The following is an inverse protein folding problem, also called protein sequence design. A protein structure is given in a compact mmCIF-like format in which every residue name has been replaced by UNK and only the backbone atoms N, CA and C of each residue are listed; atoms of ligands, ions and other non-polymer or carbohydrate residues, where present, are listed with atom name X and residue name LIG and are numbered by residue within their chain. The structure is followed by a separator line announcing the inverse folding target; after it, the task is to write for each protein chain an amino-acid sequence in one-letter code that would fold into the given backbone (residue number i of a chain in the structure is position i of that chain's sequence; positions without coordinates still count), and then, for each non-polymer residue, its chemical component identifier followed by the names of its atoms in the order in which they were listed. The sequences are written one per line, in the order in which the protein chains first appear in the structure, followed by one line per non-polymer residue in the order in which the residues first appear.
data_IF_810250516084
#
_entry.id   IF_810250516084
#
_cell.length_a   1.000
_cell.length_b   1.000
_cell.length_c   1.000
_cell.angle_alpha   90.00
_cell.angle_beta   90.00
_cell.angle_gamma   90.00
#
_symmetry.space_group_name_H-M   'P 1'
#
loop_
_entity.id
_entity.type
_entity.pdbx_description
1 polymer ?
#
# COMPACT_ATOMS: atom_id res chain seq x y z
N UNK A 1 6.90 19.49 11.17
CA UNK A 1 8.37 20.07 10.08
C UNK A 1 8.83 18.84 9.92
N UNK A 2 9.18 17.85 10.88
CA UNK A 2 8.57 16.12 10.41
C UNK A 2 8.03 15.74 9.00
N UNK A 3 6.83 16.31 9.16
CA UNK A 3 6.08 16.04 7.55
C UNK A 3 6.66 16.16 6.24
N UNK A 4 6.96 17.59 6.34
CA UNK A 4 7.74 18.44 4.82
C UNK A 4 8.77 17.55 4.50
N UNK A 5 9.51 17.22 5.75
CA UNK A 5 10.92 16.43 5.45
C UNK A 5 10.99 15.19 4.98
N UNK A 6 9.84 14.02 5.65
CA UNK A 6 9.30 12.88 4.93
C UNK A 6 8.62 12.85 3.81
N UNK A 7 7.73 13.81 3.38
CA UNK A 7 7.10 13.69 1.56
C UNK A 7 8.51 13.99 0.69
N UNK A 8 9.73 14.94 1.38
CA UNK A 8 10.61 14.87 0.58
C UNK A 8 11.70 13.72 -0.02
N UNK A 9 11.90 13.37 1.29
CA UNK A 9 12.51 11.51 1.40
C UNK A 9 11.87 10.83 0.48
N UNK A 10 10.39 10.71 0.59
CA UNK A 10 9.64 10.01 0.17
C UNK A 10 9.20 10.06 -1.70
N UNK A 11 9.03 10.84 -2.23
CA UNK A 11 9.49 11.74 -3.88
C UNK A 11 11.01 10.81 -3.77
N UNK A 12 12.08 11.19 -3.33
CA UNK A 12 13.32 10.95 -3.36
C UNK A 12 13.75 9.48 -3.46
N UNK A 13 12.43 9.09 -3.32
CA UNK A 13 12.50 7.31 -2.85
C UNK A 13 13.47 6.77 -1.89
N UNK A 14 13.76 7.71 -1.15
CA UNK A 14 14.59 7.07 0.41
C UNK A 14 13.93 6.80 1.26
N UNK A 15 13.10 5.64 1.04
CA UNK A 15 11.75 4.92 1.61
C UNK A 15 12.09 5.05 3.24
N UNK A 16 13.63 4.64 4.00
CA UNK A 16 13.74 4.23 5.24
C UNK A 16 13.59 5.77 5.53
N UNK A 17 14.44 6.76 5.09
CA UNK A 17 14.28 7.78 6.00
C UNK A 17 12.78 8.60 5.93
N UNK A 18 12.35 8.16 5.25
CA UNK A 18 10.63 9.13 4.32
C UNK A 18 9.60 8.07 6.09
N UNK A 19 9.81 6.92 6.52
CA UNK A 19 9.19 6.47 7.37
C UNK A 19 9.80 7.29 8.69
N UNK A 20 10.71 6.67 9.09
CA UNK A 20 11.52 7.33 10.36
C UNK A 20 10.77 9.29 10.64
N UNK A 21 10.74 9.45 9.65
CA UNK A 21 9.86 11.40 9.79
C UNK A 21 8.26 11.20 9.58
N UNK A 22 7.76 10.17 8.46
CA UNK A 22 6.23 10.20 8.76
C UNK A 22 5.61 9.41 9.75
N UNK A 23 6.33 8.69 10.33
CA UNK A 23 5.85 8.25 12.09
C UNK A 23 6.02 9.20 13.19
N UNK A 24 6.69 9.58 12.98
CA UNK A 24 7.11 10.95 14.08
C UNK A 24 5.56 11.97 13.90
N UNK A 25 5.35 12.24 12.58
CA UNK A 25 4.25 13.25 12.45
C UNK A 25 3.54 12.93 12.13
N UNK A 26 2.41 11.45 12.14
CA UNK A 26 1.24 10.96 11.93
C UNK A 26 0.49 11.55 13.35
N UNK A 27 0.69 11.18 14.71
CA UNK A 27 -0.21 11.70 15.85
C UNK A 27 -0.56 12.95 15.95
N UNK A 28 0.23 13.98 15.09
CA UNK A 28 0.08 15.72 15.09
C UNK A 28 -0.11 16.27 13.57
N UNK A 29 -0.77 15.19 12.58
CA UNK A 29 -1.05 15.42 11.29
C UNK A 29 -2.28 15.68 11.29
N UNK A 30 -2.66 16.95 11.02
CA UNK A 30 -4.48 16.99 10.00
C UNK A 30 -4.85 16.06 9.17
N UNK A 31 -4.35 15.32 8.29
CA UNK A 31 -4.48 14.34 7.19
C UNK A 31 -3.79 12.82 7.69
N UNK A 32 -3.55 12.56 8.74
CA UNK A 32 -3.11 11.23 9.21
C UNK A 32 -3.35 10.32 7.88
N UNK A 33 -4.22 10.22 7.04
CA UNK A 33 -4.36 8.68 5.70
C UNK A 33 -3.72 9.33 4.85
N UNK A 34 -2.98 10.40 4.81
CA UNK A 34 -1.88 11.19 3.90
C UNK A 34 -0.96 10.20 3.67
N UNK A 35 -0.50 11.03 5.03
CA UNK A 35 0.87 9.72 5.61
C UNK A 35 0.48 8.28 5.85
N UNK A 36 -0.52 7.74 6.34
CA UNK A 36 -0.73 6.31 5.88
C UNK A 36 -0.22 5.71 4.97
N UNK A 37 -1.05 6.28 3.87
CA UNK A 37 -0.36 5.96 2.21
C UNK A 37 0.30 6.02 2.19
N UNK A 38 1.48 7.04 2.22
CA UNK A 38 2.71 6.64 2.37
C UNK A 38 3.73 5.79 3.09
N UNK A 39 2.91 5.52 4.11
CA UNK A 39 3.81 4.71 5.16
C UNK A 39 3.66 3.29 4.52
N UNK A 40 2.26 2.88 3.83
CA UNK A 40 2.38 1.71 3.47
C UNK A 40 3.04 1.57 2.27
N UNK A 41 3.71 2.50 1.46
CA UNK A 41 4.41 2.11 0.27
C UNK A 41 5.95 1.93 0.53
N UNK A 42 6.24 2.96 1.62
CA UNK A 42 7.34 3.00 2.56
C UNK A 42 7.59 1.15 2.76
N UNK A 43 6.88 0.93 3.34
CA UNK A 43 7.12 -0.48 4.38
C UNK A 43 6.96 -1.55 3.50
N UNK A 44 6.58 -1.50 2.36
CA UNK A 44 6.14 -2.28 1.31
C UNK A 44 8.04 -2.19 0.74
N UNK A 45 8.37 -1.31 -0.11
CA UNK A 45 9.71 -1.11 -0.44
C UNK A 45 10.67 -1.55 0.09
N UNK A 46 10.82 -1.13 1.77
CA UNK A 46 11.64 -1.89 2.30
C UNK A 46 11.42 -3.22 3.18
N UNK A 47 10.63 -4.04 2.64
CA UNK A 47 9.89 -5.19 3.09
C UNK A 47 9.76 -5.86 4.24
N UNK A 48 9.02 -4.59 4.94
CA UNK A 48 8.14 -4.43 5.92
C UNK A 48 7.14 -4.95 6.37
N UNK A 49 6.27 -6.00 5.72
CA UNK A 49 5.23 -6.24 5.05
C UNK A 49 3.99 -6.16 6.27
N UNK A 50 4.75 -6.34 7.43
CA UNK A 50 3.45 -6.83 8.62
C UNK A 50 3.02 -5.38 8.71
N UNK A 51 4.27 -4.25 9.07
CA UNK A 51 3.78 -2.61 9.07
C UNK A 51 2.92 -2.26 8.38
N UNK A 52 3.17 -2.54 7.30
CA UNK A 52 2.23 -2.00 5.73
C UNK A 52 1.47 -2.67 5.77
N UNK A 53 0.70 -4.25 5.75
CA UNK A 53 -0.44 -4.29 6.36
C UNK A 53 -1.80 -4.10 7.11
N UNK A 54 -0.66 -3.87 8.52
CA UNK A 54 -1.24 -2.89 9.81
C UNK A 54 -2.13 -1.15 9.35
N UNK A 55 -0.86 -0.55 8.45
CA UNK A 55 -1.56 1.01 8.11
C UNK A 55 -2.85 0.64 6.97
N UNK A 56 -2.78 -0.37 5.84
CA UNK A 56 -3.02 -0.93 5.10
C UNK A 56 -4.56 -1.34 5.72
N UNK A 57 -4.43 -2.09 6.08
CA UNK A 57 -5.87 -2.62 6.94
C UNK A 57 -6.34 -1.56 7.52
N UNK A 58 -6.36 -0.62 8.39
CA UNK A 58 -6.76 0.67 9.12
C UNK A 58 -7.14 1.43 8.41
N UNK A 59 -6.54 1.91 6.84
CA UNK A 59 -7.60 2.65 5.98
C UNK A 59 -8.99 1.98 5.21
N UNK A 60 -8.25 0.34 4.53
CA UNK A 60 -9.30 0.02 4.31
C UNK A 60 -10.69 -0.19 5.13
N UNK A 61 -10.15 -0.23 6.35
CA UNK A 61 -11.25 -0.30 7.31
C UNK A 61 -12.11 0.95 7.09
N UNK A 62 -11.43 2.01 7.49
CA UNK A 62 -12.13 3.39 7.54
C UNK A 62 -12.56 3.69 6.30
N UNK A 63 -12.17 3.44 5.18
CA UNK A 63 -12.77 3.68 3.60
C UNK A 63 -11.78 3.26 2.47
N UNK A 64 -12.44 1.90 1.96
CA UNK A 64 -11.22 1.48 0.82
C UNK A 64 -10.99 3.30 0.12
N UNK A 65 -12.09 3.74 0.02
CA UNK A 65 -11.97 4.58 -1.42
C UNK A 65 -10.89 6.02 -0.95
N UNK A 66 -10.30 5.83 0.07
CA UNK A 66 -8.66 6.70 0.62
C UNK A 66 -7.93 6.42 0.26
N UNK A 67 -7.99 4.50 -0.44
CA UNK A 67 -6.58 4.38 -1.24
C UNK A 67 -6.90 4.40 -2.57
N UNK A 68 -8.22 4.11 -2.81
CA UNK A 68 -8.87 3.54 -4.74
C UNK A 68 -9.01 5.09 -5.01
N UNK A 69 -9.04 6.32 -4.65
CA UNK A 69 -9.21 7.79 -5.32
C UNK A 69 -7.74 8.22 -4.95
N UNK A 70 -6.60 7.74 -4.97
CA UNK A 70 -5.46 8.18 -4.81
C UNK A 70 -5.45 8.76 -6.04
N UNK A 71 -4.62 9.80 -5.87
CA UNK A 71 -4.51 11.00 -7.58
C UNK A 71 -3.17 10.55 -7.50
N UNK A 72 -2.13 9.92 -8.81
CA UNK A 72 -1.11 9.51 -9.05
C UNK A 72 -0.33 11.08 -8.63
N UNK A 73 -0.67 12.08 -9.48
CA UNK A 73 0.12 13.79 -9.55
C UNK A 73 0.19 14.27 -8.04
N UNK A 74 -1.42 14.39 -7.62
CA UNK A 74 -1.44 14.98 -6.32
C UNK A 74 -1.21 14.26 -5.14
N UNK A 75 -0.67 12.97 -5.04
CA UNK A 75 -0.89 12.73 -3.81
C UNK A 75 1.23 12.07 -4.19
N UNK A 76 1.29 12.04 -4.78
CA UNK A 76 2.88 11.82 -5.37
C UNK A 76 3.51 10.40 -5.25
N UNK A 77 2.22 9.88 -5.57
CA UNK A 77 2.25 8.38 -5.66
C UNK A 77 3.35 7.50 -6.41
N UNK A 78 4.53 6.85 -6.34
CA UNK A 78 4.81 6.05 -7.05
C UNK A 78 4.76 4.83 -7.52
N UNK A 79 3.20 4.42 -7.47
CA UNK A 79 3.07 3.13 -7.75
C UNK A 79 3.29 2.71 -9.32
N UNK A 80 3.01 3.69 -9.95
CA UNK A 80 3.01 3.41 -11.47
C UNK A 80 4.29 3.02 -12.16
N UNK A 81 5.47 3.54 -11.44
CA UNK A 81 6.99 2.97 -11.30
C UNK A 81 7.25 1.98 -11.18
N UNK A 82 6.88 1.91 -10.10
CA UNK A 82 6.88 0.54 -9.48
C UNK A 82 6.52 -0.84 -9.51
N UNK A 83 5.17 -1.01 -9.88
CA UNK A 83 4.67 -2.20 -10.36
C UNK A 83 4.78 -2.92 -11.70
N UNK A 84 5.31 -1.93 -12.39
CA UNK A 84 5.87 -2.77 -13.74
C UNK A 84 7.21 -2.99 -13.32
N UNK A 85 8.07 -2.65 -12.41
CA UNK A 85 9.21 -2.96 -12.45
C UNK A 85 9.31 -4.73 -11.38
N UNK A 86 8.69 -4.62 -10.35
CA UNK A 86 7.99 -5.44 -9.87
C UNK A 86 7.20 -6.69 -10.83
N UNK A 87 6.55 -6.71 -11.82
CA UNK A 87 5.87 -7.65 -12.70
C UNK A 87 6.95 -8.23 -13.20
N UNK A 88 8.00 -7.46 -14.26
CA UNK A 88 9.13 -8.03 -14.51
C UNK A 88 9.80 -8.77 -14.12
N UNK A 89 10.01 -9.04 -13.18
CA UNK A 89 10.44 -9.79 -12.13
C UNK A 89 9.50 -10.91 -11.88
N UNK A 90 8.15 -10.97 -12.29
CA UNK A 90 7.33 -12.25 -11.51
C UNK A 90 7.43 -13.58 -12.47
N UNK A 91 7.90 -13.26 -14.06
CA UNK A 91 8.42 -13.77 -15.18
C UNK A 91 9.42 -15.14 -14.78
N UNK A 92 10.09 -14.57 -13.93
CA UNK A 92 11.92 -15.54 -13.56
C UNK A 92 12.15 -16.28 -12.15
N UNK A 93 11.01 -16.08 -11.06
CA UNK A 93 11.25 -16.68 -10.19
C UNK A 93 10.34 -17.21 -9.37
N UNK A 94 10.15 -18.08 -8.66
CA UNK A 94 9.32 -18.50 -7.34
C UNK A 94 9.30 -17.44 -6.01
N UNK A 95 8.39 -16.96 -6.15
CA UNK A 95 8.43 -15.45 -5.79
C UNK A 95 7.20 -16.16 -4.42
N UNK A 96 7.98 -15.21 -3.34
CA UNK A 96 7.69 -15.58 -2.02
C UNK A 96 5.85 -15.02 -1.68
N UNK A 97 5.02 -15.34 -0.50
CA UNK A 97 3.63 -14.83 -0.36
C UNK A 97 3.61 -13.16 0.16
N UNK A 98 4.97 -12.64 0.53
CA UNK A 98 5.24 -11.56 1.02
C UNK A 98 5.07 -10.65 -0.47
N UNK A 99 5.67 -10.85 -1.41
CA UNK A 99 5.83 -10.76 -2.95
C UNK A 99 4.38 -10.27 -3.18
N UNK A 100 3.12 -11.31 -3.62
CA UNK A 100 1.83 -11.19 -3.49
C UNK A 100 1.38 -10.12 -2.60
N UNK A 101 1.46 -10.26 -1.24
CA UNK A 101 0.79 -9.55 -0.60
C UNK A 101 1.10 -7.82 -0.98
N UNK A 102 2.66 -7.07 -1.21
CA UNK A 102 3.30 -6.06 -1.59
C UNK A 102 2.37 -6.00 -2.39
N UNK A 103 2.51 -6.44 -3.86
CA UNK A 103 1.62 -6.16 -5.02
C UNK A 103 0.02 -5.68 -5.02
N UNK A 104 -1.07 -6.94 -3.78
CA UNK A 104 -1.69 -6.40 -3.45
C UNK A 104 -2.16 -5.25 -2.67
N UNK A 105 -1.42 -4.91 -1.87
CA UNK A 105 -1.46 -3.45 -1.28
C UNK A 105 -0.82 -2.45 -2.67
N UNK A 106 -0.05 -2.45 -3.39
CA UNK A 106 0.08 -1.37 -4.13
C UNK A 106 -0.61 -1.46 -5.31
N UNK A 107 -1.19 -2.42 -5.90
CA UNK A 107 -2.14 -2.00 -6.72
C UNK A 107 -3.59 -1.66 -6.55
N UNK A 108 -3.78 -1.39 -5.78
CA UNK A 108 -4.79 -0.66 -4.87
C UNK A 108 -5.22 0.77 -4.83
N UNK A 109 -3.91 0.93 -5.33
CA UNK A 109 -3.85 2.69 -6.07
C UNK A 109 -3.91 2.95 -7.33
N UNK A 110 -3.74 1.42 -7.69
CA UNK A 110 -3.92 1.89 -9.31
C UNK A 110 -4.95 1.23 -10.10
N UNK A 111 -5.29 0.08 -9.76
CA UNK A 111 -6.56 -1.00 -9.97
C UNK A 111 -6.43 -2.21 -9.41
N UNK A 112 -8.12 -1.60 -8.36
CA UNK A 112 -8.39 -2.68 -7.37
C UNK A 112 -8.52 -4.24 -7.47
N UNK A 113 -9.15 -4.47 -9.19
CA UNK A 113 -9.38 -5.84 -9.43
C UNK A 113 -8.17 -6.52 -9.37
N UNK A 114 -6.89 -5.90 -10.05
CA UNK A 114 -5.69 -6.38 -9.91
C UNK A 114 -5.30 -6.82 -8.25
N UNK A 115 -5.66 -5.73 -7.87
CA UNK A 115 -5.34 -5.26 -5.96
C UNK A 115 -6.13 -7.04 -5.23
N UNK A 116 -6.66 -7.29 -5.44
CA UNK A 116 -8.30 -8.12 -5.23
C UNK A 116 -7.12 -9.99 -5.61
N UNK A 117 -7.31 -9.85 -7.03
CA UNK A 117 -6.18 -10.85 -7.77
C UNK A 117 -5.10 -10.85 -7.24
N UNK A 118 -4.01 -10.47 -6.66
CA UNK A 118 -2.76 -10.47 -5.94
C UNK A 118 -2.96 -10.90 -4.15
N UNK A 119 -4.12 -10.13 -3.87
CA UNK A 119 -4.36 -10.72 -1.91
C UNK A 119 -5.31 -11.70 -2.42
N UNK A 120 -5.48 -12.49 -2.99
CA UNK A 120 -6.18 -13.72 -3.00
C UNK A 120 -4.81 -14.84 -3.74
N UNK A 121 -4.16 -14.83 -4.33
CA UNK A 121 -2.88 -15.54 -4.43
C UNK A 121 -2.06 -16.17 -3.15
N UNK A 122 -1.84 -14.61 -2.05
CA UNK A 122 -1.39 -14.44 -1.02
C UNK A 122 -1.77 -15.37 -0.15
N UNK A 123 -3.24 -15.69 -0.01
CA UNK A 123 -4.25 -16.70 1.21
C UNK A 123 -3.64 -17.90 1.55
N UNK A 124 -3.32 -19.02 0.30
CA UNK A 124 -2.79 -19.92 0.57
C UNK A 124 -2.15 -20.58 1.74
N UNK A 125 -0.93 -19.57 1.97
CA UNK A 125 0.46 -19.86 2.87
C UNK A 125 0.89 -18.44 3.85
N UNK A 126 0.33 -17.16 3.91
CA UNK A 126 0.26 -16.06 4.61
C UNK A 126 -0.39 -16.31 5.90
N UNK A 127 0.76 -16.01 6.64
CA UNK A 127 0.58 -15.76 8.29
C UNK A 127 -0.86 -14.65 8.29
N UNK A 128 -0.74 -13.88 7.58
CA UNK A 128 -1.70 -12.77 7.78
C UNK A 128 -3.05 -12.94 7.28
N UNK A 129 -3.42 -14.13 6.69
CA UNK A 129 -4.36 -14.84 6.27
C UNK A 129 -6.16 -13.90 6.95
N UNK A 130 -6.24 -13.77 8.28
CA UNK A 130 -6.78 -13.21 8.78
C UNK A 130 -7.14 -11.75 8.53
N UNK A 131 -6.20 -10.97 8.49
CA UNK A 131 -6.18 -9.54 7.40
C UNK A 131 -6.74 -9.17 6.08
N UNK A 132 -5.79 -10.48 5.82
CA UNK A 132 -6.03 -10.11 4.06
C UNK A 132 -7.69 -10.84 3.84
N UNK A 133 -8.25 -11.10 4.21
CA UNK A 133 -9.71 -11.87 4.25
C UNK A 133 -10.11 -11.31 4.46
N UNK A 134 -10.00 -9.93 5.54
CA UNK A 134 -11.14 -8.89 6.14
C UNK A 134 -10.98 -8.08 5.28
N UNK A 135 -9.55 -8.08 4.51
CA UNK A 135 -9.51 -7.15 3.86
C UNK A 135 -10.31 -7.10 2.53
N UNK A 136 -10.10 -8.39 1.61
CA UNK A 136 -10.69 -8.84 0.72
C UNK A 136 -12.76 -8.41 0.64
N UNK A 137 -13.00 -8.98 1.94
CA UNK A 137 -14.44 -9.02 2.27
C UNK A 137 -14.83 -7.47 1.97
N UNK A 138 -14.33 -6.69 2.67
CA UNK A 138 -14.34 -4.97 2.37
C UNK A 138 -14.42 -4.66 0.92
N UNK A 139 -13.13 -4.91 0.09
CA UNK A 139 -13.15 -4.64 -1.16
C UNK A 139 -14.33 -5.48 -1.98
N UNK A 140 -14.55 -6.44 -1.97
CA UNK A 140 -16.02 -7.40 -2.61
C UNK A 140 -17.11 -6.61 -2.56
N UNK A 141 -17.21 -5.61 -0.88
CA UNK A 141 -18.65 -5.12 -0.35
C UNK A 141 -18.30 -3.88 -1.25
N UNK A 142 -17.13 -2.98 -1.73
CA UNK A 142 -17.29 -2.15 -2.01
C UNK A 142 -17.62 -1.88 -3.58
N UNK A 143 -19.27 -1.37 -3.93
CA UNK A 143 -19.70 -1.26 -5.09
C UNK A 143 -18.54 -0.36 -5.84
N UNK A 144 -18.30 -0.67 -7.31
CA UNK A 144 -17.34 -0.66 -8.36
C UNK A 144 -18.14 1.07 -8.35
N UNK A 145 -17.16 2.16 -8.46
CA UNK A 145 -17.23 3.84 -9.17
C UNK A 145 -17.53 4.04 -10.29
N UNK A 146 -18.43 3.82 -10.85
CA UNK A 146 -19.02 3.56 -12.57
C UNK A 146 -17.90 5.31 -12.61
N UNK A 147 -17.14 5.28 -13.65
CA UNK A 147 -16.96 6.16 -13.89
C UNK A 147 -17.60 6.88 -15.02
#
# INVERSE_FOLDING_TARGET
MSEMLGNRYFIARQYEKAISLLEEALPNSSTPEKIKKKLVICFVQVGKIERALLHFHDLIRKDPKIIINTDPYHDDCPCYEIIPSWENNLDNEEHSQDYYESLGMLYLYCNKEKSIQYLEKALPDTKFKTVISSILKILNETVPVKH
#
